data_IF_359906126079
#
_entry.id   IF_359906126079
#
_cell.length_a   1.000
_cell.length_b   1.000
_cell.length_c   1.000
_cell.angle_alpha   90.00
_cell.angle_beta   90.00
_cell.angle_gamma   90.00
#
_symmetry.space_group_name_H-M   'P 1'
#
loop_
_entity.id
_entity.type
_entity.pdbx_description
1 polymer ?
#
# COMPACT_ATOMS: atom_id res chain seq x y z
N UNK A 1 -6.69 -22.57 31.99
CA UNK A 1 -7.67 -22.57 31.31
C UNK A 1 -6.79 -21.79 30.07
N UNK A 2 -6.42 -22.37 28.99
CA UNK A 2 -6.06 -20.91 28.28
C UNK A 2 -6.64 -20.75 27.06
N UNK A 3 -7.44 -20.22 26.46
CA UNK A 3 -7.93 -20.13 25.31
C UNK A 3 -6.96 -19.30 24.56
N UNK A 4 -6.76 -20.42 23.19
CA UNK A 4 -5.67 -19.67 22.34
C UNK A 4 -6.86 -19.24 21.60
N UNK A 5 -6.43 -17.82 20.15
CA UNK A 5 -6.95 -17.32 19.66
C UNK A 5 -7.21 -18.10 18.44
N UNK A 6 -9.06 -17.58 18.06
CA UNK A 6 -9.34 -18.90 16.98
C UNK A 6 -8.72 -18.23 15.78
N UNK A 7 -7.55 -19.13 15.52
CA UNK A 7 -7.47 -18.53 13.70
C UNK A 7 -8.65 -18.67 12.84
N UNK A 8 -8.79 -17.60 12.70
CA UNK A 8 -9.76 -16.87 11.35
C UNK A 8 -9.29 -17.92 10.16
N UNK A 9 -10.05 -19.09 9.12
CA UNK A 9 -10.10 -19.51 8.67
C UNK A 9 -9.53 -19.12 7.29
N UNK A 10 -7.83 -18.36 7.07
CA UNK A 10 -7.82 -17.80 5.62
C UNK A 10 -8.33 -18.12 4.67
N UNK A 11 -9.30 -17.88 3.79
CA UNK A 11 -9.44 -18.09 2.68
C UNK A 11 -8.57 -18.76 2.21
N UNK A 12 -8.82 -19.61 1.19
CA UNK A 12 -7.53 -20.72 -0.16
C UNK A 12 -6.97 -19.33 -0.96
N UNK A 13 -8.15 -18.16 -1.01
CA UNK A 13 -7.79 -17.60 -1.95
C UNK A 13 -6.37 -16.04 -1.44
N UNK A 14 -6.63 -16.24 0.22
CA UNK A 14 -5.63 -15.03 1.14
C UNK A 14 -4.26 -15.75 0.77
N UNK A 15 -4.35 -17.37 1.47
CA UNK A 15 -3.74 -18.36 1.57
C UNK A 15 -2.26 -18.22 0.22
N UNK A 16 -2.93 -18.04 -0.65
CA UNK A 16 -2.55 -18.07 -2.18
C UNK A 16 -1.65 -16.77 -2.60
N UNK A 17 -2.41 -15.59 -1.86
CA UNK A 17 -1.68 -14.15 -2.17
C UNK A 17 -0.23 -13.87 -1.20
N UNK A 18 -0.54 -14.61 0.40
CA UNK A 18 0.45 -14.77 1.45
C UNK A 18 1.71 -15.28 0.85
N UNK A 19 1.39 -16.56 0.28
CA UNK A 19 2.97 -16.75 -0.38
C UNK A 19 2.99 -16.58 -1.48
N UNK A 20 2.36 -15.94 -2.27
CA UNK A 20 2.69 -15.10 -3.70
C UNK A 20 3.70 -14.09 -3.29
N UNK A 21 3.25 -13.19 -2.00
CA UNK A 21 3.97 -12.04 -1.41
C UNK A 21 5.39 -12.58 -0.94
N UNK A 22 5.52 -13.84 0.01
CA UNK A 22 6.60 -13.91 0.35
C UNK A 22 7.71 -14.10 -0.55
N UNK A 23 7.29 -14.94 -1.98
CA UNK A 23 7.85 -14.97 -3.29
C UNK A 23 8.49 -13.74 -3.44
N UNK A 24 7.88 -12.98 -3.86
CA UNK A 24 7.94 -11.12 -4.10
C UNK A 24 8.78 -10.89 -3.57
N UNK A 25 9.12 -11.01 -2.16
CA UNK A 25 9.81 -10.83 -0.94
C UNK A 25 11.06 -11.06 -0.63
N UNK A 26 11.15 -12.41 -1.70
CA UNK A 26 12.71 -12.82 -1.47
C UNK A 26 13.33 -13.09 -2.62
N UNK A 27 12.21 -13.38 -3.81
CA UNK A 27 13.22 -13.58 -5.31
C UNK A 27 12.52 -12.90 -6.36
N UNK A 28 12.09 -11.80 -5.50
CA UNK A 28 10.98 -10.49 -7.00
C UNK A 28 9.89 -11.54 -7.78
N UNK A 29 9.82 -10.30 -8.89
CA UNK A 29 8.56 -10.55 -9.68
C UNK A 29 9.09 -11.55 -10.40
N UNK A 30 10.21 -12.14 -11.18
CA UNK A 30 10.75 -12.82 -11.60
C UNK A 30 10.73 -14.38 -11.38
N UNK A 31 11.13 -14.55 -10.18
CA UNK A 31 10.85 -15.62 -9.20
C UNK A 31 9.18 -15.79 -8.59
N UNK A 32 8.23 -15.53 -9.10
CA UNK A 32 7.00 -15.46 -8.73
C UNK A 32 6.70 -16.25 -9.93
N UNK A 33 6.47 -17.84 -9.60
CA UNK A 33 5.99 -18.78 -10.79
C UNK A 33 4.66 -19.24 -9.85
N UNK A 34 3.53 -19.59 -11.12
CA UNK A 34 2.63 -20.56 -10.38
C UNK A 34 2.79 -21.87 -9.35
N UNK A 35 4.00 -22.48 -9.50
CA UNK A 35 4.38 -23.76 -8.91
C UNK A 35 4.71 -23.64 -8.06
N UNK A 36 5.53 -22.49 -7.59
CA UNK A 36 6.22 -21.81 -6.57
C UNK A 36 5.23 -21.05 -5.23
N UNK A 37 4.06 -20.60 -5.53
CA UNK A 37 3.25 -20.08 -5.12
C UNK A 37 1.78 -21.25 -4.69
N UNK A 38 2.12 -22.18 -5.89
CA UNK A 38 1.18 -23.47 -5.39
C UNK A 38 1.67 -24.06 -4.24
N UNK A 39 3.41 -24.60 -4.10
CA UNK A 39 3.68 -24.89 -2.97
C UNK A 39 3.39 -24.43 -1.86
N UNK A 40 3.98 -22.84 -1.90
CA UNK A 40 4.17 -22.16 -0.22
C UNK A 40 3.13 -22.16 0.22
N UNK A 41 1.89 -22.04 -0.54
CA UNK A 41 -0.07 -22.57 0.00
C UNK A 41 -0.20 -23.84 0.30
N UNK A 42 0.36 -24.22 -0.03
CA UNK A 42 0.48 -26.06 0.52
C UNK A 42 -1.03 -26.76 -0.81
N UNK A 43 -1.00 -26.46 -1.93
CA UNK A 43 -2.06 -26.61 -2.49
C UNK A 43 -1.69 -26.90 -4.29
N UNK A 44 -2.63 -27.63 -4.60
CA UNK A 44 -1.93 -28.17 -6.19
C UNK A 44 -2.01 -26.96 -7.15
N UNK A 45 -1.13 -27.21 -8.45
CA UNK A 45 -1.53 -26.37 -9.33
C UNK A 45 -2.86 -25.89 -10.32
N UNK A 46 -3.59 -26.94 -9.87
CA UNK A 46 -5.30 -27.04 -10.30
C UNK A 46 -5.99 -25.92 -9.61
N UNK A 47 -5.81 -26.11 -8.10
CA UNK A 47 -6.15 -25.26 -7.03
C UNK A 47 -6.01 -23.65 -7.36
N UNK A 48 -4.63 -23.46 -7.27
CA UNK A 48 -4.63 -22.56 -7.76
C UNK A 48 -5.12 -21.56 -9.25
N UNK A 49 -4.90 -22.19 -10.55
CA UNK A 49 -5.16 -21.77 -11.17
C UNK A 49 -6.99 -21.41 -11.44
N UNK A 50 -7.92 -21.98 -10.53
CA UNK A 50 -9.11 -21.90 -10.29
C UNK A 50 -9.09 -19.88 -9.36
N UNK A 51 -8.43 -20.12 -9.33
CA UNK A 51 -8.30 -18.40 -8.35
C UNK A 51 -7.43 -17.76 -9.46
N UNK A 52 -6.47 -17.97 -9.56
CA UNK A 52 -5.60 -17.02 -10.64
C UNK A 52 -5.28 -17.99 -11.94
N UNK A 53 -5.72 -17.11 -12.81
CA UNK A 53 -5.64 -17.73 -14.36
C UNK A 53 -4.16 -17.48 -14.79
N UNK A 54 -3.51 -17.02 -14.22
CA UNK A 54 -2.07 -16.70 -15.07
C UNK A 54 -1.40 -15.84 -13.86
N UNK A 55 -0.20 -15.91 -14.06
CA UNK A 55 1.16 -14.99 -13.06
C UNK A 55 1.29 -13.33 -13.21
N UNK A 56 -0.16 -13.27 -14.18
CA UNK A 56 -0.10 -11.76 -14.08
C UNK A 56 -1.79 -11.54 -13.52
N UNK A 57 -2.26 -12.26 -13.74
CA UNK A 57 -3.40 -12.24 -13.04
C UNK A 57 -3.28 -12.40 -11.30
N UNK A 58 -2.23 -13.23 -10.80
CA UNK A 58 -1.66 -13.03 -9.38
C UNK A 58 -0.62 -11.60 -8.97
N UNK A 59 -0.13 -11.11 -9.61
CA UNK A 59 0.34 -10.10 -9.99
C UNK A 59 -0.42 -9.10 -9.45
N UNK A 60 -1.32 -8.77 -10.52
CA UNK A 60 -2.32 -7.72 -10.14
C UNK A 60 -3.09 -7.70 -9.04
N UNK A 61 -3.45 -8.73 -8.60
CA UNK A 61 -4.71 -9.39 -7.11
C UNK A 61 -3.36 -9.28 -5.97
N UNK A 62 -2.45 -9.08 -6.01
CA UNK A 62 -1.46 -8.95 -5.29
C UNK A 62 -1.24 -7.14 -4.98
N UNK A 63 -0.77 -6.27 -6.07
CA UNK A 63 -0.98 -5.25 -6.28
C UNK A 63 -2.41 -4.52 -5.24
N UNK A 64 -3.68 -5.22 -5.83
CA UNK A 64 -4.71 -5.23 -5.29
C UNK A 64 -5.18 -5.22 -3.58
N UNK A 65 -4.43 -6.23 -3.35
CA UNK A 65 -4.21 -6.25 -1.91
C UNK A 65 -3.77 -5.57 -1.26
N UNK A 66 -2.32 -5.13 -1.64
CA UNK A 66 -1.39 -3.67 -1.00
C UNK A 66 -1.86 -2.21 -1.31
N UNK A 67 -2.91 -2.08 -1.99
CA UNK A 67 -3.77 -0.99 -2.70
C UNK A 67 -4.89 -0.57 -1.48
N UNK A 68 -5.51 -1.83 -0.95
CA UNK A 68 -6.79 -2.43 -0.06
C UNK A 68 -6.32 -1.68 1.43
N UNK A 69 -4.89 -2.46 1.68
CA UNK A 69 -4.19 -2.02 3.09
C UNK A 69 -4.00 -0.56 3.10
N UNK A 70 -3.62 -0.01 1.97
CA UNK A 70 -3.51 1.63 2.13
C UNK A 70 -4.32 1.91 2.69
N UNK A 71 -5.46 1.66 2.09
CA UNK A 71 -7.04 2.09 2.04
C UNK A 71 -7.10 2.01 3.70
N UNK A 72 -6.69 0.78 4.10
CA UNK A 72 -7.30 0.21 5.79
C UNK A 72 -6.59 1.74 6.52
N UNK A 73 -5.48 1.77 6.78
CA UNK A 73 -4.72 2.45 7.12
C UNK A 73 -5.22 3.75 6.87
N UNK A 74 -5.55 4.66 5.80
CA UNK A 74 -5.84 6.01 5.86
C UNK A 74 -7.45 5.87 6.97
N UNK A 75 -7.87 5.00 6.68
CA UNK A 75 -9.44 4.55 7.55
C UNK A 75 -9.01 4.76 8.82
N UNK A 76 -8.48 4.07 9.43
CA UNK A 76 -8.00 3.53 10.96
C UNK A 76 -7.04 4.97 11.32
N UNK A 77 -6.62 5.81 10.43
CA UNK A 77 -5.65 7.27 10.73
C UNK A 77 -7.44 8.10 11.19
N UNK A 78 -8.43 8.21 10.03
CA UNK A 78 -9.35 9.02 10.02
C UNK A 78 -10.14 8.61 11.51
N UNK A 79 -10.30 7.31 12.08
CA UNK A 79 -10.96 6.80 13.21
C UNK A 79 -10.09 7.84 14.32
N UNK A 80 -8.68 7.46 14.10
CA UNK A 80 -7.35 7.69 15.76
C UNK A 80 -7.74 9.22 15.49
N UNK A 81 -7.81 9.92 14.62
CA UNK A 81 -7.59 11.72 14.28
C UNK A 81 -8.65 12.24 15.23
N UNK A 82 -10.40 11.32 15.47
CA UNK A 82 -10.93 11.63 15.64
C UNK A 82 -11.76 13.39 15.43
N UNK A 83 -10.75 14.25 14.83
CA UNK A 83 -11.36 15.49 14.52
C UNK A 83 -12.36 15.42 12.95
N UNK A 84 -13.44 16.33 13.45
CA UNK A 84 -13.79 16.10 11.84
C UNK A 84 -13.80 17.67 11.19
N UNK A 85 -14.06 18.08 10.61
CA UNK A 85 -13.56 19.17 9.50
C UNK A 85 -13.03 19.50 8.47
N UNK A 86 -12.39 20.79 7.87
CA UNK A 86 -11.97 20.51 6.75
C UNK A 86 -10.03 20.20 6.43
N UNK A 87 -10.07 19.04 5.42
CA UNK A 87 -8.87 18.71 5.79
C UNK A 87 -8.67 17.61 5.99
N UNK A 88 -9.58 16.75 6.83
CA UNK A 88 -9.60 15.70 7.63
C UNK A 88 -8.98 14.27 7.02
N UNK A 89 -9.60 14.28 5.80
CA UNK A 89 -9.29 13.41 5.22
C UNK A 89 -7.46 13.33 4.35
N UNK A 90 -6.81 14.63 4.00
CA UNK A 90 -5.67 15.35 3.81
C UNK A 90 -4.86 14.60 4.79
N UNK A 91 -4.89 14.86 6.04
CA UNK A 91 -4.34 14.82 7.52
C UNK A 91 -4.45 13.24 7.73
N UNK A 92 -5.33 12.51 7.59
CA UNK A 92 -5.23 10.96 8.00
C UNK A 92 -4.45 10.59 6.59
N UNK A 93 -4.44 10.87 5.39
CA UNK A 93 -3.80 10.28 4.45
C UNK A 93 -2.15 10.32 4.30
N UNK A 94 -1.97 11.38 5.19
CA UNK A 94 -0.70 11.80 5.69
C UNK A 94 -0.31 10.98 6.94
N UNK A 95 -0.93 11.03 7.79
CA UNK A 95 -0.61 10.30 9.00
C UNK A 95 -0.70 8.86 8.64
N UNK A 96 -1.28 8.57 8.23
CA UNK A 96 -0.84 7.01 7.84
C UNK A 96 0.30 6.58 6.95
N UNK A 97 0.81 7.58 5.89
CA UNK A 97 2.15 7.43 5.80
C UNK A 97 3.21 8.20 6.52
N UNK A 98 2.84 8.23 7.80
CA UNK A 98 4.22 8.75 8.62
C UNK A 98 4.97 7.93 9.18
N UNK A 99 4.34 6.76 9.74
CA UNK A 99 5.11 5.56 10.13
C UNK A 99 5.88 4.98 9.19
N UNK A 100 6.79 3.84 9.96
CA UNK A 100 8.00 3.13 9.11
C UNK A 100 6.99 2.43 8.16
N UNK A 101 7.11 1.86 7.50
CA UNK A 101 6.66 1.00 6.38
C UNK A 101 7.25 -0.66 6.79
N UNK A 102 6.50 -1.62 6.55
CA UNK A 102 6.74 -3.02 6.89
C UNK A 102 8.05 -3.25 5.60
N UNK A 103 8.96 -3.52 6.47
CA UNK A 103 10.51 -4.07 5.43
C UNK A 103 9.43 -5.02 4.21
N UNK A 104 8.55 -5.71 5.06
CA UNK A 104 8.69 -7.04 3.98
C UNK A 104 7.18 -6.32 2.41
N UNK A 105 6.64 -5.36 2.96
CA UNK A 105 5.35 -4.65 1.85
C UNK A 105 6.56 -3.62 1.33
N UNK A 106 7.68 -3.22 1.41
CA UNK A 106 8.70 -2.03 0.68
C UNK A 106 9.23 -2.81 -0.08
N UNK A 107 9.89 -4.31 0.08
CA UNK A 107 10.47 -5.15 -0.87
C UNK A 107 9.46 -5.37 -1.77
N UNK A 108 8.39 -5.93 -1.28
CA UNK A 108 7.28 -6.14 -2.20
C UNK A 108 6.57 -5.36 -3.51
N UNK A 109 6.88 -3.93 -2.42
CA UNK A 109 6.36 -2.67 -3.84
C UNK A 109 7.15 -2.49 -4.94
N UNK A 110 8.37 -2.25 -3.87
CA UNK A 110 9.94 -2.29 -5.13
C UNK A 110 9.94 -3.15 -6.03
N UNK A 111 9.36 -4.63 -5.82
CA UNK A 111 9.62 -5.39 -6.85
C UNK A 111 8.60 -5.46 -8.23
N UNK A 112 7.30 -5.23 -7.79
CA UNK A 112 6.42 -4.76 -8.46
C UNK A 112 6.29 -3.47 -9.75
N UNK A 113 7.44 -2.19 -8.63
CA UNK A 113 7.58 -1.17 -9.72
C UNK A 113 8.25 -1.60 -10.69
N UNK A 114 9.58 -2.51 -10.31
CA UNK A 114 10.31 -2.72 -11.40
C UNK A 114 9.60 -3.46 -12.30
N UNK A 115 8.71 -4.58 -11.98
CA UNK A 115 7.94 -5.38 -12.88
C UNK A 115 7.59 -4.45 -13.51
N UNK A 116 6.50 -3.52 -13.30
CA UNK A 116 5.63 -2.41 -13.93
C UNK A 116 6.20 -1.74 -14.74
N UNK A 117 7.78 -1.73 -15.17
CA UNK A 117 8.50 -0.85 -16.37
C UNK A 117 8.70 -1.97 -17.23
N UNK A 118 8.43 -2.85 -17.29
CA UNK A 118 8.05 -4.32 -18.39
C UNK A 118 6.43 -4.17 -18.90
N UNK A 119 5.92 -4.27 -17.91
CA UNK A 119 3.86 -3.89 -17.75
C UNK A 119 3.32 -3.08 -16.79
N UNK A 120 3.18 -2.13 -17.58
CA UNK A 120 2.14 -1.11 -17.18
C UNK A 120 0.84 -1.17 -16.20
N UNK A 121 0.24 -2.21 -16.45
CA UNK A 121 -0.92 -3.30 -16.05
C UNK A 121 -0.95 -3.58 -14.48
N UNK A 122 -0.16 -4.15 -14.48
CA UNK A 122 0.43 -4.05 -13.28
C UNK A 122 -0.11 -3.06 -11.80
N UNK A 123 0.19 -2.18 -12.28
CA UNK A 123 0.04 -1.05 -11.37
C UNK A 123 -1.40 0.10 -11.64
N UNK A 124 -1.97 -0.70 -12.17
CA UNK A 124 -3.70 -0.59 -12.53
C UNK A 124 -4.36 -0.27 -11.47
N UNK A 125 -4.60 -1.16 -10.12
CA UNK A 125 -5.02 -0.99 -8.98
C UNK A 125 -4.72 0.21 -8.09
N UNK A 126 -3.18 0.35 -8.19
CA UNK A 126 -2.95 1.39 -7.63
C UNK A 126 -3.18 2.91 -8.51
N UNK A 127 -3.20 2.84 -9.42
CA UNK A 127 -3.49 4.06 -10.62
C UNK A 127 -5.31 4.55 -10.13
N UNK A 128 -6.15 3.22 -10.17
CA UNK A 128 -7.62 3.41 -9.82
C UNK A 128 -7.45 3.94 -8.53
N UNK A 129 -6.90 3.67 -7.34
CA UNK A 129 -6.91 4.24 -6.09
C UNK A 129 -6.19 5.51 -5.96
N UNK A 130 -5.30 5.59 -6.82
CA UNK A 130 -5.21 7.53 -6.70
C UNK A 130 -5.64 7.99 -7.28
N UNK A 131 -6.92 7.54 -8.12
CA UNK A 131 -7.99 8.44 -8.73
C UNK A 131 -8.73 9.10 -7.50
N UNK A 132 -9.22 7.96 -6.98
CA UNK A 132 -9.82 8.41 -5.76
C UNK A 132 -9.84 8.93 -4.76
N UNK A 133 -8.39 8.62 -4.20
CA UNK A 133 -7.88 9.14 -3.61
C UNK A 133 -7.67 10.73 -3.62
N UNK A 134 -7.23 11.39 -5.13
CA UNK A 134 -7.11 12.70 -5.12
C UNK A 134 -8.77 13.44 -5.21
N UNK A 135 -9.90 12.63 -5.65
CA UNK A 135 -10.95 13.03 -5.95
C UNK A 135 -11.51 13.31 -4.20
N UNK A 136 -10.99 12.45 -3.49
CA UNK A 136 -10.97 12.88 -1.59
C UNK A 136 -10.55 14.09 -1.27
N UNK A 137 -9.44 14.29 -1.94
CA UNK A 137 -8.15 14.99 -1.10
C UNK A 137 -9.09 16.42 -2.13
N UNK A 138 -9.38 16.79 -3.09
CA UNK A 138 -9.90 17.47 -3.83
C UNK A 138 -10.77 18.28 -3.27
N UNK A 139 -11.78 17.30 -2.34
CA UNK A 139 -13.32 17.77 -1.85
C UNK A 139 -13.14 17.26 -0.53
N UNK A 140 -11.98 17.56 0.35
CA UNK A 140 -11.46 17.77 1.97
C UNK A 140 -11.70 18.76 2.72
N UNK A 141 -12.25 19.82 1.92
CA UNK A 141 -12.75 21.49 2.65
C UNK A 141 -11.67 22.31 2.80
N UNK A 142 -10.48 22.03 2.43
CA UNK A 142 -8.83 22.81 2.23
C UNK A 142 -8.88 23.24 0.59
N UNK A 143 -8.31 24.01 0.49
CA UNK A 143 -7.70 24.55 -1.19
C UNK A 143 -6.90 23.28 -2.07
N UNK A 144 -7.64 22.69 -2.91
CA UNK A 144 -7.16 21.39 -3.62
C UNK A 144 -5.88 21.43 -3.68
N UNK A 145 -5.18 22.57 -4.45
CA UNK A 145 -3.65 22.79 -4.67
C UNK A 145 -3.27 22.74 -3.39
N UNK A 146 -3.59 22.72 -1.94
CA UNK A 146 -2.70 22.45 -0.90
C UNK A 146 -2.61 21.19 -0.57
N UNK A 147 -3.97 20.48 -0.49
CA UNK A 147 -4.13 19.19 -0.31
C UNK A 147 -3.01 18.34 -1.48
N UNK A 148 -3.29 18.53 -2.72
CA UNK A 148 -2.62 17.78 -3.94
C UNK A 148 -0.94 18.04 -3.20
N UNK A 149 -0.44 19.07 -3.28
CA UNK A 149 0.70 19.63 -2.79
C UNK A 149 0.97 18.26 -1.61
N UNK A 150 0.55 18.09 -0.52
CA UNK A 150 0.47 17.32 0.52
C UNK A 150 0.42 15.87 -0.09
N UNK A 151 -0.10 15.37 -0.55
CA UNK A 151 0.28 14.55 -1.09
C UNK A 151 1.12 14.00 -1.78
N UNK A 152 1.18 14.96 -3.13
CA UNK A 152 2.72 14.67 -4.00
C UNK A 152 4.26 14.67 -2.83
N UNK A 153 3.98 15.47 -2.22
CA UNK A 153 5.04 15.51 -0.68
C UNK A 153 4.89 14.06 -0.28
N UNK A 154 4.37 13.40 0.48
CA UNK A 154 4.25 12.22 1.10
C UNK A 154 4.74 11.14 0.42
N UNK A 155 3.87 11.38 -0.98
CA UNK A 155 4.25 9.64 -1.77
C UNK A 155 5.65 10.14 -2.56
N UNK A 156 6.19 10.91 -2.84
CA UNK A 156 7.55 11.61 -3.51
C UNK A 156 8.45 10.43 -2.18
N UNK A 157 7.87 11.31 -0.63
CA UNK A 157 8.65 10.49 0.14
C UNK A 157 8.80 8.68 0.30
N UNK A 158 7.85 8.91 0.29
CA UNK A 158 7.53 7.65 0.31
C UNK A 158 8.09 6.41 -0.81
N UNK A 159 7.84 6.82 -2.11
CA UNK A 159 8.47 6.08 -3.18
C UNK A 159 10.41 6.45 -3.01
N UNK A 160 10.69 7.96 -2.43
CA UNK A 160 12.04 7.85 -2.13
C UNK A 160 12.54 7.02 -1.58
N UNK A 161 12.14 6.62 -0.28
CA UNK A 161 12.63 5.72 0.74
C UNK A 161 12.75 4.25 -0.13
N UNK A 162 11.09 3.85 -0.38
CA UNK A 162 11.62 2.52 -1.15
C UNK A 162 12.26 2.56 -2.10
N UNK A 163 12.94 3.14 -2.41
CA UNK A 163 13.67 3.02 -4.22
C UNK A 163 15.01 3.06 -3.39
N UNK A 164 15.59 2.94 -2.21
CA UNK A 164 16.22 3.55 -1.32
C UNK A 164 17.51 4.85 -1.47
N UNK A 165 16.71 5.98 -1.79
CA UNK A 165 16.96 7.45 -2.42
C UNK A 165 17.08 7.91 -0.93
N UNK A 166 18.10 9.02 -1.04
CA UNK A 166 18.41 9.82 0.40
C UNK A 166 17.38 10.33 0.18
N UNK A 167 16.53 10.43 1.52
CA UNK A 167 15.18 11.20 1.88
C UNK A 167 15.45 11.58 3.13
N UNK A 168 14.83 13.05 3.71
CA UNK A 168 15.00 13.77 4.95
C UNK A 168 14.88 12.81 6.04
N UNK A 169 15.68 12.77 6.76
CA UNK A 169 15.58 11.94 7.70
C UNK A 169 15.46 12.70 9.54
N UNK A 170 15.17 12.52 10.37
CA UNK A 170 15.40 12.83 12.20
C UNK A 170 14.92 14.38 12.06
N UNK A 171 15.50 15.33 12.28
CA UNK A 171 14.62 16.45 12.82
C UNK A 171 13.92 17.02 11.38
N UNK A 172 14.91 17.29 10.51
CA UNK A 172 14.28 17.70 8.70
C UNK A 172 13.40 17.10 8.33
N UNK A 173 12.94 15.09 8.47
CA UNK A 173 11.91 14.75 8.30
C UNK A 173 10.26 15.64 9.34
N UNK A 174 10.47 15.44 10.69
CA UNK A 174 9.64 15.48 11.66
C UNK A 174 9.30 17.29 11.10
N UNK A 175 10.12 18.53 10.84
CA UNK A 175 9.73 19.62 10.31
C UNK A 175 9.24 20.09 9.29
N UNK A 176 9.36 18.98 8.05
CA UNK A 176 8.51 18.70 7.04
C UNK A 176 7.30 18.40 7.14
N UNK A 177 6.79 17.35 7.98
CA UNK A 177 5.68 16.56 8.25
C UNK A 177 4.96 17.53 8.89
N UNK A 178 5.66 18.39 10.03
CA UNK A 178 4.97 19.08 11.04
C UNK A 178 4.36 20.74 9.91
N UNK A 179 5.25 20.76 9.18
CA UNK A 179 4.83 21.92 8.14
C UNK A 179 3.65 21.45 7.27
N UNK A 180 3.59 20.23 6.32
CA UNK A 180 2.50 19.95 5.55
C UNK A 180 1.03 19.77 6.65
N UNK A 181 1.25 19.49 8.02
CA UNK A 181 0.11 19.38 8.65
C UNK A 181 -0.20 21.13 8.87
N UNK A 182 0.23 21.64 8.94
CA UNK A 182 0.23 22.88 9.10
C UNK A 182 -0.72 24.29 8.26
N UNK A 183 0.00 23.17 6.72
CA UNK A 183 -0.93 23.50 5.79
C UNK A 183 -2.09 23.46 5.10
N UNK A 184 -2.39 22.16 6.38
CA UNK A 184 -3.89 21.82 6.35
C UNK A 184 -4.95 22.28 6.98
N UNK A 185 -4.49 23.01 7.87
CA UNK A 185 -5.15 23.68 8.48
C UNK A 185 -6.33 24.88 8.30
N UNK A 186 -7.30 25.04 8.69
CA UNK A 186 -8.36 25.99 7.97
C UNK A 186 -7.79 27.56 8.62
N UNK A 187 -7.40 28.31 7.25
CA UNK A 187 -7.00 29.81 7.62
C UNK A 187 -8.26 30.60 8.24
#
# INVERSE_FOLDING_TARGET
>A
MSTAPTAVSSNLRDRLLDAAEQVVAQDGVNGLTLNAVAEGAGVSKGGLLYHFPSKSALIVAVVERLATECDADTAKAIEAAGSEGPGRFTRAYLNARMGPCDPKDEKIFTALLAAAGTDPQYLEPFRRRHIEWQKRLANDGIDPAVATIVRLAIDGFCLGTMLGMPVPQDELRAQIFAKLIEMTQPK
#
